data_IF_709931303149
#
_entry.id   IF_709931303149
#
_cell.length_a   1.000
_cell.length_b   1.000
_cell.length_c   1.000
_cell.angle_alpha   90.00
_cell.angle_beta   90.00
_cell.angle_gamma   90.00
#
_symmetry.space_group_name_H-M   'P 1'
#
loop_
_entity.id
_entity.type
_entity.pdbx_description
1 polymer ?
#
# COMPACT_ATOMS: atom_id res chain seq x y z
N UNK A 1 13.04 -1.44 -22.70
CA UNK A 1 13.09 -1.31 -24.21
C UNK A 1 12.28 -0.21 -24.88
N UNK A 2 12.76 0.46 -25.16
CA UNK A 2 11.98 1.81 -25.79
C UNK A 2 10.62 0.98 -26.66
N UNK A 3 9.46 1.06 -26.24
CA UNK A 3 8.23 1.04 -26.47
C UNK A 3 7.48 1.85 -27.20
N UNK A 4 7.88 2.35 -28.21
CA UNK A 4 7.21 3.91 -29.34
C UNK A 4 6.15 3.07 -29.55
N UNK A 5 5.13 3.53 -28.52
CA UNK A 5 3.67 3.51 -28.23
C UNK A 5 3.71 4.78 -29.13
N UNK A 6 3.60 4.36 -30.76
CA UNK A 6 2.97 5.42 -31.79
C UNK A 6 1.82 5.43 -30.93
N UNK A 7 0.73 7.00 -30.68
CA UNK A 7 -0.32 7.29 -30.29
C UNK A 7 -1.13 6.84 -31.11
N UNK A 8 -1.69 5.63 -31.12
CA UNK A 8 -2.64 4.84 -31.47
C UNK A 8 -4.24 6.15 -31.28
N UNK A 9 -4.70 6.37 -31.95
CA UNK A 9 -6.02 7.50 -31.76
C UNK A 9 -6.46 7.49 -30.83
N UNK A 10 -6.57 8.49 -29.86
CA UNK A 10 -7.71 8.70 -28.96
C UNK A 10 -8.35 7.88 -28.91
N UNK A 11 -9.09 7.59 -30.72
CA UNK A 11 -10.35 6.78 -30.61
C UNK A 11 -9.91 5.20 -30.45
N UNK A 12 -8.96 4.74 -30.50
CA UNK A 12 -8.43 3.57 -30.32
C UNK A 12 -8.53 2.96 -28.62
N UNK A 13 -8.58 3.95 -28.10
CA UNK A 13 -8.82 3.66 -26.29
C UNK A 13 -10.42 3.26 -26.39
N UNK A 14 -9.92 2.31 -26.28
CA UNK A 14 -11.65 1.59 -25.36
C UNK A 14 -11.22 2.21 -24.17
N UNK A 15 -12.09 3.42 -23.39
CA UNK A 15 -12.32 3.13 -22.30
C UNK A 15 -11.32 3.91 -20.69
N UNK A 16 -11.39 4.69 -20.64
CA UNK A 16 -10.63 5.15 -19.31
C UNK A 16 -11.27 4.69 -17.98
N UNK A 17 -10.30 3.29 -17.90
CA UNK A 17 -10.85 2.56 -16.64
C UNK A 17 -10.45 3.31 -15.14
N UNK A 18 -9.77 4.16 -15.21
CA UNK A 18 -9.26 5.26 -13.95
C UNK A 18 -8.64 6.11 -13.70
N UNK A 19 -9.50 7.66 -13.74
CA UNK A 19 -8.61 8.44 -13.00
C UNK A 19 -8.08 8.82 -12.06
N UNK A 20 -6.74 8.29 -11.41
CA UNK A 20 -6.03 9.03 -10.27
C UNK A 20 -5.75 10.05 -10.13
N UNK A 21 -5.10 10.11 -9.12
CA UNK A 21 -4.36 11.29 -8.71
C UNK A 21 -2.86 11.79 -9.99
N UNK A 22 -2.60 10.99 -10.65
CA UNK A 22 -1.21 9.97 -11.01
C UNK A 22 -1.53 10.17 -12.50
N UNK A 23 -2.83 10.53 -13.27
CA UNK A 23 -3.29 10.62 -14.51
C UNK A 23 -4.02 9.44 -15.05
N UNK A 24 -4.14 9.14 -16.52
CA UNK A 24 -5.39 8.36 -17.13
C UNK A 24 -5.14 7.11 -17.18
N UNK A 25 -5.30 6.26 -17.22
CA UNK A 25 -5.32 4.93 -17.51
C UNK A 25 -6.19 4.07 -18.79
N UNK A 26 -5.52 3.49 -19.38
CA UNK A 26 -6.33 2.93 -21.01
C UNK A 26 -5.87 2.03 -21.14
N UNK A 27 -6.63 1.43 -21.59
CA UNK A 27 -7.03 -0.78 -22.54
C UNK A 27 -6.15 -0.05 -23.70
N UNK A 28 -4.72 -1.19 -24.00
CA UNK A 28 -4.80 -1.20 -25.46
C UNK A 28 -4.08 -2.62 -25.68
N UNK A 29 -4.18 -2.79 -26.93
CA UNK A 29 -3.63 -4.43 -27.75
C UNK A 29 -2.50 -3.90 -28.14
N UNK A 30 -1.64 -4.90 -28.05
CA UNK A 30 -0.05 -5.11 -29.27
C UNK A 30 -0.70 -5.70 -30.15
N UNK A 31 -0.83 -5.76 -31.48
CA UNK A 31 -0.57 -6.37 -32.99
C UNK A 31 0.61 -6.63 -33.34
N UNK A 32 0.83 -7.77 -34.11
CA UNK A 32 -0.18 -9.32 -33.81
C UNK A 32 0.22 -9.81 -32.62
N UNK A 33 -0.53 -10.72 -32.07
CA UNK A 33 -0.45 -11.34 -31.06
C UNK A 33 -1.66 -11.17 -29.58
N UNK A 34 -2.52 -10.27 -30.13
CA UNK A 34 -3.65 -9.50 -29.33
C UNK A 34 -3.59 -9.48 -27.69
N UNK A 35 -1.90 -9.21 -27.67
CA UNK A 35 -1.46 -9.21 -26.32
C UNK A 35 -2.28 -7.62 -25.39
N UNK A 36 -3.04 -8.04 -24.73
CA UNK A 36 -3.98 -6.95 -23.46
C UNK A 36 -2.48 -6.16 -23.20
N UNK A 37 -2.66 -4.93 -22.92
CA UNK A 37 -1.73 -3.78 -21.49
C UNK A 37 -2.54 -2.90 -21.14
N UNK A 38 -2.12 -2.32 -20.17
CA UNK A 38 -2.57 -1.02 -19.52
C UNK A 38 -1.70 -0.13 -19.59
N UNK A 39 -2.06 1.07 -19.79
CA UNK A 39 -1.25 2.34 -20.49
C UNK A 39 -1.34 3.36 -19.40
N UNK A 40 -0.88 3.78 -18.48
CA UNK A 40 -0.85 4.82 -17.72
C UNK A 40 -0.38 6.14 -18.48
N UNK A 41 -1.13 7.12 -18.67
CA UNK A 41 -0.92 8.45 -19.35
C UNK A 41 -0.26 9.21 -18.31
N UNK A 42 0.89 9.87 -17.93
CA UNK A 42 1.41 10.94 -17.29
C UNK A 42 1.43 11.75 -17.61
N UNK A 43 0.65 13.48 -17.45
CA UNK A 43 -0.07 14.71 -17.82
C UNK A 43 1.92 15.00 -17.57
N UNK A 44 1.99 16.10 -18.82
CA UNK A 44 3.46 16.75 -18.70
C UNK A 44 2.93 17.89 -18.03
N UNK A 45 1.81 18.48 -17.18
CA UNK A 45 1.66 20.29 -16.95
C UNK A 45 2.00 19.80 -15.58
N UNK A 46 2.17 18.57 -14.90
CA UNK A 46 2.64 18.78 -13.02
C UNK A 46 3.99 18.47 -13.34
N UNK A 47 4.73 19.35 -12.54
CA UNK A 47 6.43 19.34 -12.23
C UNK A 47 6.39 17.73 -11.52
N UNK A 48 5.44 17.38 -10.49
CA UNK A 48 4.99 16.39 -9.75
C UNK A 48 5.03 15.26 -10.65
N UNK A 49 5.12 14.99 -11.90
CA UNK A 49 4.93 13.51 -12.56
C UNK A 49 6.28 13.34 -13.21
N UNK A 50 7.11 14.23 -13.62
CA UNK A 50 8.36 13.73 -14.01
C UNK A 50 9.57 12.90 -13.37
N UNK A 51 9.75 13.03 -11.52
CA UNK A 51 10.16 12.39 -10.72
C UNK A 51 9.37 10.53 -10.47
N UNK A 52 8.15 10.90 -10.52
CA UNK A 52 7.50 9.64 -10.38
C UNK A 52 7.79 8.63 -11.70
N UNK A 53 7.53 9.27 -12.92
CA UNK A 53 7.66 8.31 -13.79
C UNK A 53 8.84 7.96 -13.85
N UNK A 54 10.17 9.04 -13.52
CA UNK A 54 11.66 8.17 -13.74
C UNK A 54 11.57 7.41 -12.13
N UNK A 55 10.59 7.49 -11.00
CA UNK A 55 10.96 6.78 -10.10
C UNK A 55 10.34 4.69 -10.27
N UNK A 56 9.44 4.96 -10.82
CA UNK A 56 8.48 3.87 -11.58
C UNK A 56 9.38 3.24 -12.62
N UNK A 57 10.09 4.02 -13.41
CA UNK A 57 10.70 2.98 -14.87
C UNK A 57 11.97 2.82 -14.02
N UNK A 58 13.15 3.35 -13.00
CA UNK A 58 13.89 3.05 -12.56
C UNK A 58 13.80 2.23 -11.49
N UNK A 59 12.70 2.04 -10.67
CA UNK A 59 12.50 0.67 -10.07
C UNK A 59 11.63 -0.67 -10.57
N UNK A 60 10.52 -0.74 -11.16
CA UNK A 60 9.93 -1.83 -11.68
C UNK A 60 10.35 -2.16 -12.90
N UNK A 61 11.20 -1.18 -13.65
CA UNK A 61 11.46 -1.59 -15.01
C UNK A 61 12.66 -2.59 -15.41
N UNK A 62 13.23 -3.17 -13.99
CA UNK A 62 13.87 -4.53 -13.99
C UNK A 62 13.24 -5.19 -13.29
N UNK A 63 11.54 -5.13 -13.11
CA UNK A 63 11.32 -6.48 -11.79
C UNK A 63 10.51 -7.66 -12.41
N UNK A 64 10.53 -8.79 -12.02
CA UNK A 64 10.01 -9.61 -12.99
C UNK A 64 9.36 -10.62 -11.72
N UNK A 65 8.45 -10.73 -10.93
CA UNK A 65 7.31 -11.23 -10.29
C UNK A 65 6.03 -11.22 -10.36
N UNK A 66 5.82 -12.79 -9.80
CA UNK A 66 4.31 -13.54 -10.08
C UNK A 66 3.30 -12.95 -9.43
N UNK A 67 3.82 -11.76 -7.97
CA UNK A 67 3.27 -10.94 -7.16
C UNK A 67 3.37 -9.90 -7.56
N UNK A 68 4.08 -9.50 -8.53
CA UNK A 68 4.43 -7.68 -8.82
C UNK A 68 3.62 -7.33 -10.69
N UNK A 69 3.05 -6.21 -11.03
CA UNK A 69 2.94 -6.19 -12.08
C UNK A 69 3.85 -5.55 -12.74
N UNK A 70 3.93 -6.27 -14.00
CA UNK A 70 5.44 -6.43 -14.71
C UNK A 70 4.71 -5.19 -15.83
N UNK A 71 5.95 -4.19 -15.61
CA UNK A 71 5.72 -2.91 -16.91
C UNK A 71 7.06 -3.75 -17.98
N UNK A 72 5.84 -3.26 -18.99
CA UNK A 72 6.19 -3.84 -20.95
C UNK A 72 7.44 -3.28 -21.57
N UNK A 73 6.76 -1.65 -21.11
CA UNK A 73 7.82 -0.63 -21.73
C UNK A 73 7.24 0.33 -21.10
N UNK A 74 7.96 1.69 -21.87
CA UNK A 74 7.48 3.17 -21.50
C UNK A 74 7.90 3.78 -22.78
N UNK A 75 7.15 5.56 -22.75
CA UNK A 75 7.08 5.84 -23.89
C UNK A 75 7.87 7.18 -23.40
N UNK A 76 8.68 8.14 -23.79
CA UNK A 76 9.10 8.86 -23.26
C UNK A 76 9.29 10.39 -24.66
N UNK A 77 8.13 10.82 -25.37
CA UNK A 77 8.83 11.53 -26.37
C UNK A 77 7.93 12.84 -25.79
N UNK A 78 9.23 13.59 -26.12
CA UNK A 78 8.80 15.34 -25.85
C UNK A 78 8.31 15.79 -23.97
N UNK A 79 6.98 16.11 -24.35
CA UNK A 79 6.06 16.41 -22.92
C UNK A 79 5.32 15.40 -22.33
N UNK A 80 5.20 13.74 -23.25
CA UNK A 80 4.11 12.94 -23.40
C UNK A 80 5.10 11.78 -22.35
N UNK A 81 4.66 11.34 -21.39
CA UNK A 81 5.15 10.51 -20.74
C UNK A 81 4.19 9.46 -20.21
N UNK A 82 4.60 7.71 -21.34
CA UNK A 82 3.46 6.88 -20.67
C UNK A 82 4.64 5.58 -20.40
N UNK A 83 3.51 4.83 -19.31
CA UNK A 83 4.18 3.85 -19.00
C UNK A 83 2.67 2.77 -19.23
N UNK A 84 3.86 1.16 -19.99
CA UNK A 84 2.62 0.12 -20.54
C UNK A 84 3.23 -1.49 -19.44
N UNK A 85 1.84 -1.60 -19.01
CA UNK A 85 1.74 -2.36 -18.27
C UNK A 85 1.28 -3.65 -18.94
N UNK A 86 1.52 -5.23 -18.10
CA UNK A 86 0.54 -6.19 -18.11
C UNK A 86 -1.06 -5.29 -18.30
N UNK A 87 -1.98 -6.33 -18.83
CA UNK A 87 -3.09 -5.66 -18.58
C UNK A 87 -3.39 -6.57 -17.14
N UNK A 88 -4.49 -6.15 -16.65
CA UNK A 88 -5.17 -6.63 -14.96
C UNK A 88 -6.51 -6.70 -15.26
N UNK A 89 -7.09 -7.84 -15.93
CA UNK A 89 -8.57 -7.78 -16.06
C UNK A 89 -9.56 -7.82 -14.90
N UNK A 90 -9.00 -8.68 -13.97
CA UNK A 90 -9.66 -8.28 -12.57
C UNK A 90 -9.83 -7.07 -12.02
N UNK A 91 -9.04 -6.01 -12.28
CA UNK A 91 -8.55 -4.58 -11.45
C UNK A 91 -8.25 -5.28 -10.21
N UNK A 92 -8.55 -3.42 -9.64
CA UNK A 92 -8.39 -3.63 -7.86
C UNK A 92 -8.94 -4.20 -7.09
N UNK A 93 -8.39 -5.15 -5.95
CA UNK A 93 -8.52 -5.62 -4.63
C UNK A 93 -9.56 -4.85 -4.05
N UNK A 94 -9.83 -3.65 -4.07
CA UNK A 94 -10.70 -2.27 -3.55
C UNK A 94 -12.00 -2.79 -3.69
N UNK A 95 -12.01 -3.15 -4.58
CA UNK A 95 -13.74 -3.59 -5.39
C UNK A 95 -14.28 -4.67 -5.15
N UNK A 96 -13.55 -5.65 -4.61
CA UNK A 96 -14.26 -6.80 -4.16
C UNK A 96 -13.59 -7.01 -2.51
N UNK A 97 -13.02 -5.98 -1.40
CA UNK A 97 -13.12 -6.35 -0.02
C UNK A 97 -14.09 -5.81 0.45
N UNK A 98 -14.45 -4.64 -0.30
CA UNK A 98 -15.44 -3.70 0.41
C UNK A 98 -16.73 -4.02 -0.51
N UNK A 99 -17.15 -4.71 -1.28
CA UNK A 99 -18.52 -4.99 -1.74
C UNK A 99 -19.51 -5.25 -0.66
N UNK A 100 -20.72 -5.06 -0.65
CA UNK A 100 -21.83 -5.47 0.17
C UNK A 100 -21.87 -6.92 0.28
N UNK A 101 -21.60 -7.53 -0.89
CA UNK A 101 -21.11 -9.03 -0.49
C UNK A 101 -19.89 -9.80 -0.83
N UNK A 102 -19.76 -10.18 0.18
CA UNK A 102 -18.17 -10.53 0.02
C UNK A 102 -17.73 -11.95 -0.83
N UNK A 103 -17.26 -11.11 -2.00
CA UNK A 103 -16.24 -11.75 -3.43
C UNK A 103 -15.91 -12.66 -2.98
N UNK A 104 -15.32 -13.10 -1.67
CA UNK A 104 -14.41 -14.26 -1.90
C UNK A 104 -14.39 -14.90 -0.58
N UNK A 105 -13.65 -16.61 -1.00
CA UNK A 105 -13.97 -17.06 0.22
C UNK A 105 -12.88 -16.77 0.85
N UNK A 106 -12.35 -17.19 2.53
CA UNK A 106 -11.70 -16.95 3.28
C UNK A 106 -10.54 -18.03 2.88
N UNK A 107 -10.32 -18.91 2.38
CA UNK A 107 -9.34 -19.43 1.81
C UNK A 107 -8.58 -18.56 0.29
N UNK A 108 -9.37 -17.77 -0.29
CA UNK A 108 -8.58 -17.65 -1.57
C UNK A 108 -8.48 -15.89 -1.06
N UNK A 109 -9.44 -15.45 0.61
CA UNK A 109 -8.39 -14.05 1.03
C UNK A 109 -7.16 -14.41 1.27
N UNK A 110 -6.84 -15.42 2.10
CA UNK A 110 -5.62 -15.86 2.55
C UNK A 110 -4.52 -15.72 1.47
N UNK A 111 -4.83 -16.76 0.39
CA UNK A 111 -4.23 -17.03 -1.14
C UNK A 111 -3.54 -15.41 -1.65
N UNK A 112 -4.14 -14.47 -1.50
CA UNK A 112 -4.57 -13.22 -1.90
C UNK A 112 -3.29 -12.46 -1.02
N UNK A 113 -3.70 -12.82 0.55
CA UNK A 113 -2.74 -11.88 1.42
C UNK A 113 -0.97 -12.34 1.05
N UNK A 114 -0.97 -13.74 0.94
CA UNK A 114 0.22 -14.57 1.00
C UNK A 114 0.91 -13.96 -0.67
N UNK A 115 0.21 -13.35 -1.83
CA UNK A 115 0.54 -13.04 -3.08
C UNK A 115 1.31 -11.84 -2.72
N UNK A 116 0.08 -10.87 -1.87
CA UNK A 116 0.82 -9.67 -1.72
C UNK A 116 2.15 -9.49 -0.87
N UNK A 117 1.89 -10.48 -0.01
CA UNK A 117 2.80 -10.51 1.06
C UNK A 117 4.68 -10.87 0.45
N UNK A 118 4.11 -11.96 -0.33
CA UNK A 118 5.59 -12.25 -1.33
C UNK A 118 6.19 -11.23 -2.24
N UNK A 119 4.73 -10.09 -2.65
CA UNK A 119 5.05 -8.76 -3.98
C UNK A 119 6.24 -8.41 -2.97
N UNK A 120 5.21 -7.98 -2.05
CA UNK A 120 6.18 -6.61 -1.14
C UNK A 120 7.75 -7.68 -0.32
N UNK A 121 7.76 -8.62 -0.35
CA UNK A 121 8.93 -9.72 0.28
C UNK A 121 9.85 -9.44 -0.51
N UNK A 122 9.57 -9.87 -1.73
CA UNK A 122 10.44 -9.51 -3.55
C UNK A 122 11.23 -8.37 -3.70
N UNK A 123 10.27 -6.57 -3.09
CA UNK A 123 11.00 -5.66 -3.14
C UNK A 123 11.56 -5.47 -2.20
N UNK A 124 11.73 -6.15 -0.88
CA UNK A 124 12.28 -5.51 0.13
C UNK A 124 13.73 -6.50 0.32
N UNK A 125 13.51 -7.48 -0.49
CA UNK A 125 14.42 -8.49 0.04
C UNK A 125 15.12 -9.11 -1.49
N UNK A 126 14.34 -9.23 -2.29
CA UNK A 126 14.83 -10.20 -3.57
C UNK A 126 15.10 -9.20 -4.67
N UNK A 127 15.03 -7.86 -4.61
CA UNK A 127 16.29 -6.88 -5.69
C UNK A 127 17.09 -6.46 -5.85
N UNK A 128 18.21 -6.20 -6.62
CA UNK A 128 19.29 -6.45 -6.12
C UNK A 128 19.74 -4.70 -5.34
N UNK A 129 18.69 -3.63 -4.90
CA UNK A 129 18.69 -2.70 -4.47
C UNK A 129 17.23 -2.74 -3.65
N UNK A 130 17.20 -2.40 -2.42
CA UNK A 130 16.26 -2.70 -1.90
C UNK A 130 14.89 -1.69 -2.29
N UNK A 131 13.83 -2.10 -3.06
CA UNK A 131 12.61 -1.18 -3.36
C UNK A 131 11.73 -1.01 -1.90
N UNK A 132 11.23 0.16 -1.62
CA UNK A 132 10.13 1.12 -1.11
C UNK A 132 8.99 0.83 -1.37
N UNK A 133 7.95 0.90 -1.40
CA UNK A 133 7.14 0.99 -2.43
C UNK A 133 6.14 1.91 -1.91
N UNK A 134 5.75 2.38 -0.69
CA UNK A 134 5.23 3.63 0.37
C UNK A 134 4.26 3.69 -0.66
N UNK A 135 2.95 3.25 -1.06
CA UNK A 135 1.88 3.21 -1.17
C UNK A 135 1.25 2.08 -1.51
N UNK A 136 1.23 1.22 -0.34
CA UNK A 136 0.79 -0.58 -0.18
C UNK A 136 -0.58 -0.14 0.27
N UNK A 137 -1.56 -0.23 -0.88
CA UNK A 137 -3.15 0.25 -0.35
C UNK A 137 -4.24 -0.82 -1.61
N UNK A 138 -5.16 -1.05 -1.32
CA UNK A 138 -6.32 -2.21 -1.99
C UNK A 138 -6.66 -1.67 -3.69
N UNK A 139 -6.01 -0.15 -3.66
CA UNK A 139 -6.10 0.59 -5.17
C UNK A 139 -5.17 -0.09 -5.64
N UNK A 140 -4.18 -0.04 -5.36
CA UNK A 140 -2.44 -0.71 -5.77
C UNK A 140 -2.08 -2.17 -5.73
N UNK A 141 -3.28 -3.03 -5.20
CA UNK A 141 -3.14 -4.26 -5.74
C UNK A 141 -4.46 -4.71 -6.71
N UNK A 142 -3.19 -5.53 -7.83
CA UNK A 142 -4.37 -5.89 -9.25
C UNK A 142 -4.64 -6.94 -9.03
N UNK A 143 -5.49 -7.40 -9.82
CA UNK A 143 -5.88 -9.16 -10.08
C UNK A 143 -5.55 -9.59 -11.65
N UNK A 144 -5.11 -10.26 -11.92
CA UNK A 144 -5.16 -11.09 -12.81
C UNK A 144 -6.13 -12.39 -13.35
N UNK A 145 -6.64 -13.03 -14.21
CA UNK A 145 -7.69 -13.86 -14.65
C UNK A 145 -8.04 -14.66 -13.70
N UNK A 146 -6.75 -15.40 -12.96
CA UNK A 146 -7.02 -16.13 -12.03
C UNK A 146 -7.08 -15.88 -10.59
N UNK A 147 -7.24 -14.32 -10.16
CA UNK A 147 -7.45 -13.77 -8.84
C UNK A 147 -5.67 -13.97 -8.29
N UNK A 148 -4.89 -14.23 -9.24
CA UNK A 148 -3.39 -13.75 -8.61
C UNK A 148 -3.31 -12.69 -8.03
N UNK A 149 -2.57 -12.20 -7.12
CA UNK A 149 -2.29 -10.75 -6.28
C UNK A 149 -1.23 -10.00 -6.86
N UNK A 150 -1.36 -8.84 -7.27
CA UNK A 150 0.40 -8.57 -7.74
C UNK A 150 0.14 -6.80 -7.70
N UNK A 151 1.21 -6.39 -6.61
CA UNK A 151 1.46 -5.13 -6.35
C UNK A 151 1.89 -3.98 -7.27
N UNK A 152 1.49 -3.26 -7.61
CA UNK A 152 1.37 -2.22 -8.89
C UNK A 152 1.14 -0.31 -8.28
N UNK A 153 1.43 0.52 -8.85
CA UNK A 153 1.46 1.66 -8.98
C UNK A 153 3.03 2.15 -8.06
N UNK A 154 4.04 2.54 -8.88
CA UNK A 154 5.32 2.69 -8.29
C UNK A 154 5.64 4.14 -8.20
N UNK A 155 5.09 4.83 -8.29
CA UNK A 155 4.93 6.27 -8.61
C UNK A 155 5.87 6.84 -7.76
N UNK A 156 5.63 6.69 -5.85
CA UNK A 156 6.02 6.91 -4.85
C UNK A 156 7.32 6.00 -4.33
N UNK A 157 7.87 4.70 -5.13
CA UNK A 157 8.55 3.97 -5.03
C UNK A 157 9.98 4.60 -4.87
N UNK A 158 11.01 3.99 -4.03
CA UNK A 158 12.29 4.18 -3.95
C UNK A 158 13.45 3.73 -3.93
N UNK A 159 14.49 3.44 -4.54
CA UNK A 159 15.45 2.41 -4.30
C UNK A 159 16.45 3.10 -3.28
N UNK A 160 16.43 1.55 -2.30
CA UNK A 160 17.46 1.97 -0.89
C UNK A 160 18.94 0.32 -1.51
N UNK A 161 20.13 0.90 -0.71
CA UNK A 161 21.36 0.32 -0.72
C UNK A 161 20.74 -0.63 0.62
N UNK A 162 21.16 -2.20 -0.01
CA UNK A 162 20.34 -3.41 1.42
C UNK A 162 21.52 -2.93 2.50
N UNK A 163 22.03 -2.35 2.55
CA UNK A 163 23.32 -1.75 3.77
C UNK A 163 22.51 -1.17 4.66
N UNK A 164 21.85 0.00 4.54
CA UNK A 164 21.57 1.23 4.70
C UNK A 164 19.98 1.07 5.11
N UNK A 165 20.26 0.89 6.56
CA UNK A 165 18.90 0.30 7.40
C UNK A 165 17.48 1.70 7.40
N UNK A 166 18.21 2.57 7.01
CA UNK A 166 16.73 3.52 7.19
C UNK A 166 17.14 4.94 5.87
N UNK A 167 15.75 5.37 5.55
CA UNK A 167 15.91 6.25 4.33
C UNK A 167 15.94 7.64 5.02
N UNK A 168 16.85 8.48 3.91
CA UNK A 168 17.54 9.81 4.64
C UNK A 168 15.99 10.86 3.98
N UNK A 169 14.98 10.66 3.25
CA UNK A 169 14.27 11.10 2.31
C UNK A 169 13.32 11.81 3.52
N UNK A 170 13.20 13.07 3.12
CA UNK A 170 11.92 14.07 3.74
C UNK A 170 10.54 14.29 3.83
N UNK A 171 10.40 13.33 2.46
CA UNK A 171 8.78 13.77 1.54
C UNK A 171 8.03 12.68 2.55
N UNK A 172 6.65 13.65 3.00
CA UNK A 172 4.97 12.87 3.39
C UNK A 172 4.66 12.18 1.88
N UNK A 173 4.86 10.68 1.44
CA UNK A 173 4.92 10.37 0.55
C UNK A 173 3.58 8.80 1.23
N UNK A 174 2.40 8.71 0.58
CA UNK A 174 1.60 7.71 0.95
C UNK A 174 0.88 8.20 1.21
N UNK A 175 -0.75 7.19 1.03
CA UNK A 175 -2.23 7.36 1.18
C UNK A 175 -2.75 7.35 3.00
N UNK A 176 -3.15 8.73 2.85
CA UNK A 176 -3.55 8.94 4.85
C UNK A 176 -4.43 7.70 4.96
N UNK A 177 -4.25 7.02 5.79
CA UNK A 177 -4.81 5.37 6.50
C UNK A 177 -3.84 4.91 6.41
N UNK A 178 -3.09 4.68 5.35
CA UNK A 178 -1.86 3.23 5.32
C UNK A 178 -0.37 3.79 5.71
N UNK A 179 -0.18 5.00 5.90
CA UNK A 179 1.39 5.77 6.19
C UNK A 179 1.56 5.35 7.73
N UNK A 180 2.53 4.87 7.82
CA UNK A 180 3.18 4.38 9.27
C UNK A 180 2.96 5.52 9.98
N UNK A 181 3.07 5.63 10.85
CA UNK A 181 3.63 6.94 12.17
C UNK A 181 5.02 7.18 11.78
N UNK A 182 5.80 6.35 11.65
CA UNK A 182 7.35 7.30 11.37
C UNK A 182 7.42 7.94 10.05
N UNK A 183 6.59 7.86 9.29
CA UNK A 183 6.46 8.23 7.60
C UNK A 183 5.93 9.94 8.31
N UNK A 184 4.91 10.41 8.96
CA UNK A 184 4.21 11.53 9.50
C UNK A 184 4.88 12.17 10.68
N UNK A 185 5.85 11.13 11.39
CA UNK A 185 6.93 11.96 12.45
C UNK A 185 7.44 11.40 12.72
N UNK A 186 8.73 11.79 12.66
CA UNK A 186 10.28 11.07 12.87
C UNK A 186 10.36 10.98 14.49
N UNK A 187 9.30 11.64 15.38
CA UNK A 187 9.16 11.06 16.91
C UNK A 187 8.83 9.59 17.45
N UNK A 188 8.44 8.88 16.13
CA UNK A 188 7.97 7.82 16.15
C UNK A 188 9.11 6.66 15.29
N UNK A 189 9.59 6.91 15.07
CA UNK A 189 11.27 6.63 14.22
C UNK A 189 12.10 6.75 13.05
N UNK A 190 12.54 5.97 12.64
CA UNK A 190 12.77 5.98 11.22
C UNK A 190 12.61 5.47 10.16
N UNK A 191 12.06 5.91 9.08
CA UNK A 191 11.54 5.43 7.71
C UNK A 191 12.53 4.44 7.23
N UNK A 192 11.91 2.86 6.67
CA UNK A 192 12.41 1.86 6.20
C UNK A 192 11.29 1.17 5.57
N UNK A 193 11.96 -0.68 5.43
CA UNK A 193 11.04 -0.98 4.80
C UNK A 193 9.48 -1.66 5.87
N UNK A 194 9.89 -1.12 7.00
CA UNK A 194 8.57 -1.64 8.10
C UNK A 194 7.79 -0.42 7.73
N UNK A 195 8.02 0.70 6.98
CA UNK A 195 6.84 1.47 6.67
C UNK A 195 5.68 0.47 5.74
N UNK A 196 6.48 0.26 4.66
CA UNK A 196 5.35 -0.78 3.76
C UNK A 196 4.77 -2.29 4.53
N UNK A 197 5.20 -2.61 5.33
CA UNK A 197 4.93 -3.65 6.78
C UNK A 197 3.55 -2.95 7.31
N UNK A 198 3.74 -1.84 7.66
CA UNK A 198 2.33 -1.24 8.36
C UNK A 198 1.15 -0.95 7.38
N UNK A 199 1.52 -0.54 6.59
CA UNK A 199 0.52 -0.48 5.56
C UNK A 199 0.15 -1.79 4.96
N UNK A 200 1.04 -2.95 4.56
CA UNK A 200 0.07 -4.22 4.50
C UNK A 200 -0.39 -4.52 5.55
N UNK A 201 -0.03 -4.67 6.96
CA UNK A 201 -0.48 -4.74 8.24
C UNK A 201 -2.51 -3.72 8.19
N UNK A 202 -2.21 -2.63 7.88
CA UNK A 202 -3.70 -1.73 7.53
C UNK A 202 -4.63 -2.69 6.51
N UNK A 203 -3.45 -2.96 5.11
CA UNK A 203 -4.64 -3.63 4.28
C UNK A 203 -4.99 -4.97 4.38
N UNK A 204 -4.24 -5.90 5.12
CA UNK A 204 -5.03 -7.03 5.94
C UNK A 204 -6.44 -7.01 7.00
N UNK A 205 -6.40 -6.02 7.48
CA UNK A 205 -7.14 -5.50 8.89
C UNK A 205 -8.32 -5.61 7.78
N UNK A 206 -8.38 -4.80 6.63
CA UNK A 206 -9.50 -4.17 5.98
C UNK A 206 -10.11 -5.54 4.89
N UNK A 207 -9.13 -6.46 4.32
CA UNK A 207 -9.25 -7.74 3.92
C UNK A 207 -9.87 -8.79 4.87
N UNK A 208 -10.05 -8.59 6.41
CA UNK A 208 -10.35 -9.44 7.22
C UNK A 208 -11.89 -8.95 7.39
N UNK A 209 -11.80 -7.26 7.88
CA UNK A 209 -13.53 -7.07 8.37
C UNK A 209 -14.22 -6.65 7.45
N UNK A 210 -13.51 -6.48 5.91
CA UNK A 210 -15.03 -6.47 4.78
C UNK A 210 -15.15 -4.95 4.55
N UNK A 211 -14.09 -3.96 5.51
CA UNK A 211 -14.79 -2.61 5.14
C UNK A 211 -13.49 -1.24 5.98
N UNK A 212 -13.66 -0.34 5.39
CA UNK A 212 -12.75 0.45 5.99
C UNK A 212 -12.06 0.61 6.95
N UNK A 213 -10.65 0.43 7.23
CA UNK A 213 -9.89 0.43 8.89
C UNK A 213 -10.90 2.04 9.71
N UNK A 214 -10.89 2.84 8.85
CA UNK A 214 -11.62 4.22 9.37
C UNK A 214 -12.93 4.58 9.10
N UNK A 215 -13.87 4.47 9.39
CA UNK A 215 -15.59 5.48 9.37
C UNK A 215 -15.62 6.45 9.89
N UNK A 216 -15.04 7.37 9.56
CA UNK A 216 -15.51 8.73 9.84
C UNK A 216 -16.53 9.01 10.35
N UNK A 217 -18.30 8.40 9.43
CA UNK A 217 -19.40 8.21 9.46
C UNK A 217 -20.13 7.41 10.54
N UNK A 218 -19.36 6.99 10.86
CA UNK A 218 -19.95 5.77 12.06
C UNK A 218 -20.39 6.70 13.51
N UNK A 219 -21.62 6.69 13.33
CA UNK A 219 -22.57 7.08 14.60
C UNK A 219 -22.29 6.69 15.58
N UNK A 220 -21.48 7.85 16.57
CA UNK A 220 -21.32 7.62 18.04
C UNK A 220 -21.31 6.21 18.94
N UNK A 221 -21.45 4.87 18.20
CA UNK A 221 -20.58 4.13 19.19
C UNK A 221 -19.32 3.91 18.73
N UNK A 222 -18.58 4.64 18.98
CA UNK A 222 -17.06 4.91 18.60
C UNK A 222 -16.38 3.65 19.02
N UNK A 223 -16.72 2.43 19.45
CA UNK A 223 -16.52 1.40 19.59
C UNK A 223 -15.94 0.83 18.48
N UNK A 224 -16.71 0.83 17.28
CA UNK A 224 -16.50 0.39 16.17
C UNK A 224 -16.37 1.59 14.54
N UNK A 225 -15.73 2.72 15.00
CA UNK A 225 -15.53 3.42 14.21
C UNK A 225 -13.67 3.27 13.41
N UNK A 226 -13.04 2.89 14.78
CA UNK A 226 -11.63 2.69 14.17
C UNK A 226 -11.34 0.65 14.17
N UNK A 227 -11.98 0.02 12.82
CA UNK A 227 -11.66 -1.38 13.04
C UNK A 227 -10.67 -2.07 13.49
N UNK A 228 -9.65 -1.26 13.43
CA UNK A 228 -7.82 -1.94 14.27
C UNK A 228 -7.98 -1.95 15.61
N UNK A 229 -8.56 -0.87 16.34
CA UNK A 229 -8.78 -0.73 17.72
C UNK A 229 -9.83 -1.73 18.20
N UNK A 230 -11.34 -1.70 17.41
CA UNK A 230 -12.29 -2.79 17.84
C UNK A 230 -11.81 -4.37 17.34
N UNK A 231 -11.09 -4.77 16.78
CA UNK A 231 -10.58 -6.16 16.75
C UNK A 231 -9.75 -6.56 17.64
N UNK A 232 -8.65 -5.36 17.85
CA UNK A 232 -8.28 -5.87 18.88
C UNK A 232 -8.81 -6.48 20.17
N UNK A 233 -9.75 -5.74 20.29
CA UNK A 233 -10.55 -5.52 21.97
C UNK A 233 -11.54 -6.57 22.00
N UNK A 234 -11.98 -7.39 21.01
CA UNK A 234 -12.39 -8.52 20.70
C UNK A 234 -11.48 -9.90 20.68
N UNK A 235 -10.23 -9.66 20.31
CA UNK A 235 -9.39 -10.80 20.40
C UNK A 235 -9.01 -11.20 21.64
N UNK A 236 -8.64 -10.28 22.66
CA UNK A 236 -8.46 -9.91 23.91
C UNK A 236 -9.40 -10.65 24.64
N UNK A 237 -10.71 -9.97 24.23
CA UNK A 237 -11.52 -10.78 25.00
C UNK A 237 -11.74 -12.33 24.91
N UNK A 238 -11.40 -12.72 24.13
CA UNK A 238 -11.61 -14.39 23.92
C UNK A 238 -10.85 -15.15 24.12
N UNK A 239 -9.12 -14.29 24.33
CA UNK A 239 -8.08 -14.92 25.08
C UNK A 239 -8.43 -15.08 26.94
N UNK A 240 -9.52 -14.49 27.26
CA UNK A 240 -9.24 -14.03 28.70
C UNK A 240 -10.83 -14.69 28.93
N UNK A 241 -11.85 -14.88 28.30
CA UNK A 241 -12.96 -15.91 28.57
C UNK A 241 -13.01 -17.24 27.95
N UNK A 242 -12.85 -18.06 28.79
CA UNK A 242 -13.11 -19.82 27.92
C UNK A 242 -14.48 -19.72 28.02
N UNK A 243 -15.52 -18.70 28.15
CA UNK A 243 -16.98 -18.58 27.96
C UNK A 243 -17.61 -17.97 27.21
N UNK A 244 -17.96 -18.56 25.70
CA UNK A 244 -19.24 -18.52 24.67
C UNK A 244 -18.66 -17.06 24.20
N UNK A 245 -17.92 -16.16 23.90
CA UNK A 245 -17.69 -15.07 23.86
C UNK A 245 -18.38 -14.91 21.95
N UNK A 246 -18.96 -13.97 21.61
CA UNK A 246 -19.53 -13.61 20.51
C UNK A 246 -18.12 -13.95 19.11
N UNK A 247 -16.79 -14.23 19.74
CA UNK A 247 -15.74 -14.41 19.15
C UNK A 247 -15.10 -15.90 18.14
N UNK A 248 -16.37 -16.89 19.27
CA UNK A 248 -16.34 -18.09 18.84
C UNK A 248 -17.20 -18.23 17.47
N UNK A 249 -17.54 -16.99 16.60
CA UNK A 249 -18.05 -17.50 15.29
C UNK A 249 -16.84 -16.61 14.10
N UNK A 250 -16.00 -16.00 15.13
CA UNK A 250 -15.01 -15.66 13.48
C UNK A 250 -14.31 -16.64 13.20
N UNK A 251 -13.94 -16.36 11.73
CA UNK A 251 -13.18 -17.71 11.01
C UNK A 251 -11.85 -17.74 11.14
N UNK A 252 -11.22 -18.90 11.10
CA UNK A 252 -9.83 -19.73 11.70
C UNK A 252 -9.02 -18.73 11.05
N UNK A 253 -9.11 -18.21 9.57
CA UNK A 253 -8.47 -17.17 8.46
C UNK A 253 -8.71 -16.14 8.60
N UNK A 254 -9.76 -15.38 8.94
CA UNK A 254 -10.26 -13.92 9.67
C UNK A 254 -9.67 -13.39 11.17
N UNK A 255 -9.41 -14.65 11.89
CA UNK A 255 -8.37 -14.50 12.69
C UNK A 255 -6.74 -14.21 12.43
N UNK A 256 -6.63 -14.84 11.89
CA UNK A 256 -5.25 -15.22 10.78
C UNK A 256 -4.61 -13.83 10.17
N UNK A 257 -5.76 -13.19 9.71
CA UNK A 257 -5.40 -12.12 8.89
C UNK A 257 -5.04 -10.63 10.36
N UNK A 258 -6.74 -10.83 10.91
CA UNK A 258 -5.91 -10.03 11.98
C UNK A 258 -5.34 -9.73 12.92
N UNK A 259 -4.67 -11.07 13.49
CA UNK A 259 -3.60 -11.13 13.90
C UNK A 259 -2.30 -10.38 13.10
N UNK A 260 -1.85 -11.32 11.91
CA UNK A 260 -0.74 -10.61 11.21
C UNK A 260 -0.81 -9.43 11.07
N UNK A 261 -1.63 -8.67 10.89
CA UNK A 261 -1.97 -7.07 10.61
C UNK A 261 -1.94 -6.75 11.83
N UNK A 262 -2.11 -7.35 13.41
CA UNK A 262 -2.34 -6.36 14.72
C UNK A 262 -0.76 -6.32 14.02
N UNK A 263 0.40 -7.58 14.22
CA UNK A 263 1.63 -7.44 14.30
C UNK A 263 1.99 -6.49 13.23
N UNK A 264 1.48 -6.15 12.16
CA UNK A 264 2.31 -5.38 10.78
C UNK A 264 1.82 -4.05 11.59
N UNK A 265 1.15 -3.71 11.87
CA UNK A 265 1.04 -2.32 12.44
C UNK A 265 1.32 -1.51 14.41
N UNK A 266 2.31 -2.27 14.46
CA UNK A 266 2.94 -2.21 15.48
C UNK A 266 3.39 -0.53 15.41
N UNK A 267 3.00 0.44 16.92
CA UNK A 267 3.81 1.84 16.65
C UNK A 267 5.22 2.11 16.42
N UNK A 268 6.25 1.06 17.08
CA UNK A 268 7.55 1.15 16.76
C UNK A 268 8.06 0.04 15.69
N UNK A 269 8.75 0.35 14.68
CA UNK A 269 8.64 -0.24 13.38
C UNK A 269 9.64 -1.31 13.64
N UNK A 270 10.40 -1.63 14.79
CA UNK A 270 11.29 -2.69 15.40
C UNK A 270 10.50 -3.67 15.58
N UNK A 271 9.31 -3.18 16.51
CA UNK A 271 8.09 -4.60 17.04
C UNK A 271 7.23 -4.92 16.04
N UNK A 272 7.12 -4.43 14.70
CA UNK A 272 6.84 -5.03 13.38
C UNK A 272 7.73 -5.82 12.83
N UNK A 273 6.85 -7.52 12.44
CA UNK A 273 7.82 -8.69 11.91
C UNK A 273 8.27 -7.94 10.31
N UNK A 274 9.03 -8.80 9.61
CA UNK A 274 9.49 -8.46 8.15
C UNK A 274 8.78 -9.07 7.43
N UNK A 275 8.79 -9.01 6.20
CA UNK A 275 7.80 -9.15 5.18
C UNK A 275 7.99 -10.57 5.01
N UNK A 276 8.72 -11.14 5.61
CA UNK A 276 9.30 -12.51 5.78
C UNK A 276 8.62 -13.71 6.41
N UNK A 277 8.54 -12.63 7.64
CA UNK A 277 8.23 -13.46 9.11
C UNK A 277 6.83 -13.45 8.65
N UNK A 278 6.10 -12.00 8.39
CA UNK A 278 4.43 -12.38 7.61
C UNK A 278 3.75 -13.03 6.90
N UNK A 279 4.87 -13.43 6.12
CA UNK A 279 4.65 -15.01 5.22
C UNK A 279 4.61 -15.97 5.81
N UNK A 280 5.68 -16.35 6.48
CA UNK A 280 5.45 -17.38 7.83
C UNK A 280 4.38 -17.74 8.61
N UNK A 281 3.86 -16.63 9.45
CA UNK A 281 2.62 -16.07 9.88
C UNK A 281 1.42 -16.64 9.26
N UNK A 282 1.31 -16.16 8.05
CA UNK A 282 -0.07 -16.50 7.09
C UNK A 282 0.22 -17.63 6.16
N UNK A 283 1.87 -18.60 6.03
CA UNK A 283 1.78 -19.78 5.79
C UNK A 283 1.04 -20.93 6.96
N UNK A 284 1.67 -20.32 8.32
CA UNK A 284 1.45 -21.60 9.77
C UNK A 284 0.13 -20.58 10.40
N UNK A 285 -0.46 -22.52 11.55
CA UNK A 285 -1.10 -21.92 12.01
C UNK A 285 -1.79 -20.86 12.81
N UNK A 286 -3.07 -20.66 12.47
CA UNK A 286 -3.61 -19.48 13.62
C UNK A 286 -3.04 -19.54 15.46
N UNK A 287 -3.10 -20.56 15.43
CA UNK A 287 -3.45 -21.40 17.03
C UNK A 287 -1.78 -21.13 17.57
N UNK A 288 -1.05 -20.88 16.58
CA UNK A 288 0.76 -20.42 16.86
C UNK A 288 0.54 -18.95 17.04
N UNK A 289 -0.38 -17.97 16.53
CA UNK A 289 -0.04 -16.91 16.77
C UNK A 289 -0.67 -16.22 18.33
N UNK A 290 0.31 -15.51 19.11
CA UNK A 290 -0.12 -14.66 19.61
C UNK A 290 -0.94 -13.29 19.71
N UNK A 291 -1.92 -12.89 20.11
CA UNK A 291 -2.25 -11.70 20.30
C UNK A 291 -0.99 -10.68 20.00
N UNK A 292 -0.60 -9.38 19.47
CA UNK A 292 0.68 -8.70 20.20
C UNK A 292 0.12 -7.75 20.99
N UNK A 293 1.35 -6.63 21.57
CA UNK A 293 0.95 -5.65 22.14
C UNK A 293 -0.20 -4.77 21.33
N UNK A 294 -0.91 -4.21 22.39
CA UNK A 294 -1.98 -3.16 21.57
C UNK A 294 -0.90 -1.74 20.93
N UNK A 295 -1.44 -2.04 19.41
CA UNK A 295 -0.52 -1.19 18.52
C UNK A 295 -1.17 0.44 18.84
N UNK A 296 -1.29 0.85 19.70
CA UNK A 296 -2.54 2.17 19.78
C UNK A 296 -1.89 3.00 20.93
N UNK A 297 -1.44 4.12 21.13
CA UNK A 297 -1.58 4.66 22.26
C UNK A 297 -2.88 4.40 23.19
N UNK A 298 -3.00 3.83 24.35
CA UNK A 298 -4.02 4.11 25.23
C UNK A 298 -4.47 4.92 25.67
N UNK A 299 -5.66 5.85 25.49
CA UNK A 299 -6.10 6.87 26.16
C UNK A 299 -6.21 5.97 27.81
N UNK A 300 -5.65 5.87 28.56
CA UNK A 300 -5.21 5.85 30.07
C UNK A 300 -5.96 5.23 30.73
N UNK A 301 -5.87 3.87 31.44
CA UNK A 301 -6.48 3.58 32.39
C UNK A 301 -6.81 4.75 33.36
N UNK A 302 -8.02 4.81 33.85
CA UNK A 302 -8.92 5.54 34.02
C UNK A 302 -8.44 6.47 35.44
N UNK A 303 -7.70 7.83 35.19
CA UNK A 303 -8.27 8.88 36.27
C UNK A 303 -8.94 10.39 35.29
N UNK A 304 -9.78 10.74 36.03
CA UNK A 304 -10.86 11.65 34.77
C UNK A 304 -10.19 13.00 34.53
N UNK A 305 -10.18 13.15 33.22
CA UNK A 305 -10.45 14.31 32.77
C UNK A 305 -10.61 14.73 31.02
N UNK A 306 -11.49 14.34 30.91
CA UNK A 306 -11.67 14.54 29.17
C UNK A 306 -10.69 14.94 28.29
N UNK A 307 -9.84 14.32 27.63
CA UNK A 307 -9.26 14.86 26.64
C UNK A 307 -9.75 13.75 25.45
N UNK A 308 -10.43 14.65 24.39
CA UNK A 308 -11.30 13.70 23.64
C UNK A 308 -10.25 12.53 22.46
N UNK A 309 -10.84 11.53 21.98
CA UNK A 309 -9.62 10.42 21.41
C UNK A 309 -9.15 11.51 19.97
N UNK A 310 -8.22 10.54 19.82
CA UNK A 310 -6.61 12.11 19.18
C UNK A 310 -7.42 12.68 17.70
N UNK A 311 -7.98 13.48 17.84
CA UNK A 311 -8.29 14.95 17.58
C UNK A 311 -6.77 15.38 16.40
N UNK A 312 -5.90 14.33 16.83
CA UNK A 312 -4.38 14.41 15.69
C UNK A 312 -4.87 13.53 14.25
N UNK A 313 -5.98 12.87 14.11
CA UNK A 313 -6.81 12.18 13.20
C UNK A 313 -6.90 13.14 11.98
N UNK A 314 -8.44 13.54 13.03
CA UNK A 314 -9.01 14.96 12.08
C UNK A 314 -8.54 16.10 11.69
N UNK A 315 -7.09 16.43 12.31
CA UNK A 315 -6.78 17.69 11.95
C UNK A 315 -6.04 17.20 10.64
N UNK A 316 -5.88 16.32 10.36
CA UNK A 316 -4.42 15.87 9.09
C UNK A 316 -5.79 15.20 7.88
N UNK A 317 -7.03 14.96 8.45
CA UNK A 317 -7.99 14.77 6.98
C UNK A 317 -8.13 15.82 6.02
N UNK A 318 -8.01 17.23 6.40
CA UNK A 318 -7.73 18.37 5.71
C UNK A 318 -7.02 18.56 4.63
N UNK A 319 -5.56 18.48 4.71
CA UNK A 319 -4.19 18.53 3.99
C UNK A 319 -4.30 18.00 2.74
N UNK A 320 -4.91 18.13 2.06
CA UNK A 320 -4.92 17.99 0.25
C UNK A 320 -4.05 19.01 0.38
N UNK A 321 -3.12 19.73 0.17
CA UNK A 321 -2.33 20.91 -0.11
C UNK A 321 -1.38 20.95 0.53
N UNK A 322 -0.05 20.40 0.23
CA UNK A 322 1.48 20.78 0.86
C UNK A 322 2.22 20.80 -0.25
N UNK A 323 2.07 22.02 -1.30
CA UNK A 323 3.56 22.03 -1.93
C UNK A 323 4.76 22.38 -1.48
N UNK A 324 5.39 21.37 -1.70
CA UNK A 324 6.81 20.92 -1.01
C UNK A 324 7.67 22.44 -1.50
N UNK A 325 8.40 22.60 -0.29
CA UNK A 325 9.24 24.53 0.16
C UNK A 325 10.74 23.81 -0.83
N UNK A 326 10.42 24.00 -2.44
CA UNK A 326 11.85 24.20 -2.67
C UNK A 326 13.01 24.66 -1.96
N UNK A 327 14.21 23.52 -1.74
CA UNK A 327 15.48 24.02 -1.35
C UNK A 327 16.32 25.14 -1.81
N UNK A 328 17.10 25.28 -0.78
CA UNK A 328 17.43 27.03 -1.48
C UNK A 328 19.41 26.52 -2.61
N UNK A 329 18.73 27.81 -2.95
CA UNK A 329 19.50 28.38 -3.95
C UNK A 329 21.05 28.28 -3.68
N UNK A 330 21.49 26.93 -3.81
CA UNK A 330 23.32 27.56 -3.39
C UNK A 330 24.08 27.07 -4.74
N UNK A 331 24.28 28.28 -4.98
CA UNK A 331 25.58 28.39 -6.18
C UNK A 331 26.50 27.71 -6.66
N UNK A 332 26.67 27.08 -7.90
CA UNK A 332 28.11 26.48 -8.26
C UNK A 332 28.17 27.66 -9.30
N UNK A 333 29.66 28.09 -9.10
CA UNK A 333 30.40 29.27 -10.21
C UNK A 333 30.40 28.78 -11.30
N UNK A 334 30.18 29.53 -12.24
CA UNK A 334 30.58 29.21 -13.66
C UNK A 334 32.33 29.61 -14.02
N UNK A 335 32.82 28.38 -14.21
CA UNK A 335 34.18 28.36 -14.60
C UNK A 335 34.28 28.23 -16.02
N UNK A 336 34.91 28.84 -16.34
CA UNK A 336 35.94 29.37 -17.68
C UNK A 336 35.73 28.21 -18.51
N UNK A 337 35.68 28.65 -20.13
CA UNK A 337 36.46 27.90 -21.16
C UNK A 337 35.86 28.76 -22.53
N UNK A 338 36.42 29.05 -23.50
CA UNK A 338 37.49 29.63 -24.21
C UNK A 338 37.82 30.96 -25.05
#
# INVERSE_FOLDING_TARGET
MQVCVRTVGRDDFSYSQGQGGYGSVYKGVFLPGDVHVAIKMLDGNSNCNGEDFISEVATIGRIHHINVVRLVGFCSEEMRRALVYEYMPRGSLNKYIFSSERSFSWDKLNEIALGIARGINYLHQGCEMQILHFDIKPDNILLDDNFVSKVADFGLAKLYPREKSFVSDRALRGTVGYMAPEMVSRSFGVISDKSDVYSFGMLLLEMAGGRRNADPNANSNASRAYYPAWVYDQLIADQQVDEISNVADMHELERKLCLVGLWCIQMKSHDRPTMSEAIEMLEGDVDALQVPLRPFFCDGDGIGNGMPPPQVMDSYFHSSELTAISEEDDGIAELASS
#
